data_IF_406620170295
#
_entry.id   IF_406620170295
#
_cell.length_a   1.000
_cell.length_b   1.000
_cell.length_c   1.000
_cell.angle_alpha   90.00
_cell.angle_beta   90.00
_cell.angle_gamma   90.00
#
_symmetry.space_group_name_H-M   'P 1'
#
loop_
_entity.id
_entity.type
_entity.pdbx_description
1 polymer ?
#
# COMPACT_ATOMS: atom_id res chain seq x y z
N UNK A 1 17.56 -45.03 -25.24
CA UNK A 1 16.60 -44.22 -25.81
C UNK A 1 15.39 -43.77 -24.13
N UNK A 2 15.97 -43.63 -23.39
CA UNK A 2 15.24 -43.40 -21.92
C UNK A 2 15.24 -41.78 -21.44
N UNK A 3 13.87 -41.18 -21.95
CA UNK A 3 13.00 -40.12 -21.60
C UNK A 3 12.77 -39.90 -20.63
N UNK A 4 13.31 -38.89 -20.08
CA UNK A 4 13.20 -38.68 -18.66
C UNK A 4 12.08 -38.10 -18.58
N UNK A 5 10.94 -38.71 -17.78
CA UNK A 5 10.15 -37.54 -17.23
C UNK A 5 10.61 -36.52 -16.35
N UNK A 6 10.70 -35.24 -17.24
CA UNK A 6 10.71 -34.06 -16.58
C UNK A 6 9.06 -33.75 -16.29
N UNK A 7 8.96 -33.82 -15.18
CA UNK A 7 7.60 -33.36 -13.99
C UNK A 7 7.19 -32.07 -14.43
N UNK A 8 6.41 -31.67 -15.51
CA UNK A 8 6.00 -30.74 -15.90
C UNK A 8 5.03 -29.63 -15.27
N UNK A 9 4.53 -30.80 -13.98
CA UNK A 9 3.57 -30.19 -13.33
C UNK A 9 3.35 -29.51 -11.86
N UNK A 10 5.31 -29.95 -11.45
CA UNK A 10 5.38 -29.28 -10.16
C UNK A 10 5.56 -27.56 -9.82
N UNK A 11 5.17 -27.27 -9.24
CA UNK A 11 5.46 -25.48 -8.93
C UNK A 11 6.40 -25.10 -8.75
N UNK A 12 6.94 -24.15 -9.11
CA UNK A 12 8.32 -23.89 -9.48
C UNK A 12 8.88 -23.66 -7.38
N UNK A 13 10.37 -23.59 -7.33
CA UNK A 13 10.60 -24.38 -5.79
C UNK A 13 10.24 -22.60 -5.63
N UNK A 14 10.31 -21.35 -6.29
CA UNK A 14 10.43 -20.05 -5.68
C UNK A 14 8.66 -19.77 -5.49
N UNK A 15 7.72 -20.36 -5.74
CA UNK A 15 5.98 -20.48 -5.75
C UNK A 15 6.11 -21.46 -4.64
N UNK A 16 6.74 -22.96 -4.27
CA UNK A 16 6.52 -23.40 -2.69
C UNK A 16 6.66 -22.44 -1.44
N UNK A 17 7.71 -21.86 -1.94
CA UNK A 17 8.80 -20.93 -0.78
C UNK A 17 7.77 -19.31 -0.57
N UNK A 18 7.51 -19.29 -1.42
CA UNK A 18 6.32 -18.03 -1.53
C UNK A 18 5.39 -18.62 -0.88
N UNK A 19 4.47 -19.69 -1.31
CA UNK A 19 3.35 -20.14 -0.46
C UNK A 19 3.43 -20.51 1.19
N UNK A 20 4.87 -21.10 1.34
CA UNK A 20 5.53 -21.46 3.15
C UNK A 20 5.08 -20.04 3.56
N UNK A 21 5.93 -18.81 2.78
CA UNK A 21 6.06 -17.62 3.59
C UNK A 21 4.58 -16.65 3.73
N UNK A 22 3.64 -17.13 2.82
CA UNK A 22 2.24 -16.70 3.08
C UNK A 22 1.42 -17.11 4.24
N UNK A 23 1.33 -18.67 4.20
CA UNK A 23 0.91 -19.55 5.15
C UNK A 23 1.48 -18.89 6.71
N UNK A 24 2.21 -18.27 6.53
CA UNK A 24 3.24 -18.55 7.75
C UNK A 24 2.78 -16.99 8.44
N UNK A 25 2.37 -15.62 7.41
CA UNK A 25 2.13 -14.62 7.71
C UNK A 25 0.62 -14.70 8.15
N UNK A 26 -0.33 -15.61 7.34
CA UNK A 26 -1.42 -15.50 7.47
C UNK A 26 -2.07 -16.44 9.40
N UNK A 27 -0.40 -17.33 9.46
CA UNK A 27 -0.35 -17.92 11.19
C UNK A 27 -0.43 -16.66 11.89
N UNK A 28 0.49 -16.18 11.77
CA UNK A 28 0.98 -14.32 12.48
C UNK A 28 -0.41 -13.62 12.48
N UNK A 29 -0.86 -13.76 11.50
CA UNK A 29 -1.86 -12.41 11.21
C UNK A 29 -3.29 -12.91 11.79
N UNK A 30 -3.63 -14.33 12.39
CA UNK A 30 -4.88 -14.91 12.55
C UNK A 30 -4.98 -14.26 14.04
N UNK A 31 -4.37 -14.05 15.43
CA UNK A 31 -4.92 -13.86 16.13
C UNK A 31 -5.26 -11.79 16.30
N UNK A 32 -4.30 -11.32 15.44
CA UNK A 32 -4.60 -9.89 15.34
C UNK A 32 -6.27 -9.73 14.25
N UNK A 33 -6.42 -10.93 13.11
CA UNK A 33 -7.94 -10.51 12.38
C UNK A 33 -8.65 -11.47 13.31
N UNK A 34 -8.81 -12.33 14.49
CA UNK A 34 -9.71 -13.21 15.07
C UNK A 34 -9.98 -13.02 16.66
N UNK A 35 -8.70 -12.46 17.03
CA UNK A 35 -8.49 -12.39 18.38
C UNK A 35 -7.75 -11.40 19.43
N UNK A 36 -8.52 -10.64 18.77
CA UNK A 36 -7.02 -9.13 19.15
C UNK A 36 -6.83 -8.68 20.41
N UNK A 37 -7.98 -9.51 21.45
CA UNK A 37 -7.31 -9.37 23.38
C UNK A 37 -6.18 -10.35 23.00
N UNK A 38 -5.72 -11.35 22.42
CA UNK A 38 -4.67 -12.19 22.16
C UNK A 38 -3.63 -11.22 21.49
N UNK A 39 -3.51 -11.15 20.91
CA UNK A 39 -2.53 -10.72 19.97
C UNK A 39 -1.94 -9.34 20.52
N UNK A 40 -0.40 -9.79 20.16
CA UNK A 40 0.75 -8.20 20.92
C UNK A 40 -0.18 -7.33 20.53
N UNK A 41 0.25 -6.53 21.12
CA UNK A 41 -0.43 -4.98 21.16
C UNK A 41 0.45 -3.98 20.10
N UNK A 42 1.57 -4.29 19.91
CA UNK A 42 2.38 -3.65 19.18
C UNK A 42 2.39 -4.00 17.75
N UNK A 43 1.85 -4.99 17.40
CA UNK A 43 1.47 -5.40 15.92
C UNK A 43 -0.07 -4.75 15.94
N UNK A 44 -0.32 -4.66 14.83
CA UNK A 44 -1.38 -3.63 14.04
C UNK A 44 -1.68 -4.09 12.75
N UNK A 45 -2.82 -3.95 12.10
CA UNK A 45 -3.15 -4.66 11.14
C UNK A 45 -3.00 -3.25 9.73
N UNK A 46 -1.86 -3.36 9.35
CA UNK A 46 -2.13 -2.09 7.92
C UNK A 46 -3.69 -1.65 7.60
N UNK A 47 -4.56 -2.39 7.02
CA UNK A 47 -6.11 -1.69 6.97
C UNK A 47 -6.29 -1.08 8.56
N UNK A 48 -6.03 -1.39 9.18
CA UNK A 48 -7.08 -0.38 10.84
C UNK A 48 -5.84 0.63 10.73
N UNK A 49 -5.14 0.89 10.08
CA UNK A 49 -4.14 2.28 9.85
C UNK A 49 -4.51 3.30 8.37
N UNK A 50 -5.33 2.76 7.77
CA UNK A 50 -5.60 2.79 6.35
C UNK A 50 -6.55 4.58 6.52
N UNK A 51 -5.88 5.57 5.96
CA UNK A 51 -6.51 6.58 6.00
C UNK A 51 -6.68 7.09 4.12
N UNK A 52 -7.93 7.60 3.98
CA UNK A 52 -8.27 7.92 2.45
C UNK A 52 -8.68 9.18 2.68
N UNK A 53 -8.66 9.93 0.93
CA UNK A 53 -8.52 11.21 1.20
C UNK A 53 -9.56 11.01 -0.50
N UNK A 54 -10.91 11.72 -0.29
CA UNK A 54 -11.84 12.10 -1.81
C UNK A 54 -11.66 13.50 -2.00
N UNK A 55 -11.48 13.81 -3.37
CA UNK A 55 -10.92 15.36 -3.82
C UNK A 55 -11.90 15.99 -4.99
N UNK A 56 -13.22 16.55 -5.17
CA UNK A 56 -13.41 16.56 -6.41
C UNK A 56 -12.60 17.87 -7.01
N UNK A 57 -12.31 17.46 -8.21
CA UNK A 57 -11.43 18.26 -9.28
C UNK A 57 -12.42 19.60 -9.68
N UNK A 58 -12.03 20.73 -9.48
CA UNK A 58 -12.64 21.84 -9.44
C UNK A 58 -12.14 22.76 -10.87
N UNK A 59 -12.85 23.73 -11.32
CA UNK A 59 -12.34 24.22 -12.43
C UNK A 59 -10.75 25.23 -12.13
N UNK A 60 -11.29 25.36 -10.61
CA UNK A 60 -10.10 26.69 -10.17
C UNK A 60 -8.09 26.09 -10.65
N UNK A 61 -8.28 24.74 -10.13
CA UNK A 61 -7.42 23.76 -9.89
C UNK A 61 -6.54 23.38 -11.06
N UNK A 62 -7.61 23.44 -12.57
CA UNK A 62 -6.91 23.23 -13.61
C UNK A 62 -5.53 24.04 -14.38
N UNK A 63 -5.00 23.35 -15.01
CA UNK A 63 -4.19 24.15 -15.65
C UNK A 63 -3.92 24.39 -17.32
N UNK A 64 -3.43 25.07 -18.31
CA UNK A 64 -3.65 25.16 -19.00
C UNK A 64 -4.36 24.45 -20.53
N UNK A 65 -4.46 23.24 -19.76
CA UNK A 65 -4.82 22.29 -21.15
C UNK A 65 -6.09 21.34 -20.31
N UNK A 66 -6.85 22.20 -19.41
CA UNK A 66 -7.97 21.72 -18.33
C UNK A 66 -7.59 20.40 -17.97
N UNK A 67 -6.32 20.12 -17.48
CA UNK A 67 -5.99 18.95 -16.85
C UNK A 67 -5.85 19.31 -14.97
N UNK A 68 -6.01 18.60 -14.32
CA UNK A 68 -5.07 18.81 -12.84
C UNK A 68 -3.69 18.73 -12.64
N UNK A 69 -2.91 19.55 -11.90
CA UNK A 69 -1.31 20.43 -12.16
C UNK A 69 -0.70 18.86 -10.98
N UNK A 70 0.07 18.29 -11.32
CA UNK A 70 1.03 16.92 -10.48
C UNK A 70 1.30 17.54 -9.54
N UNK A 71 1.51 19.08 -8.86
CA UNK A 71 1.47 19.55 -7.89
C UNK A 71 0.45 19.98 -6.53
N UNK A 72 -0.77 19.73 -7.57
CA UNK A 72 -1.71 20.05 -6.65
C UNK A 72 -1.68 18.27 -6.29
N UNK A 73 -1.67 16.92 -6.88
CA UNK A 73 -1.82 15.66 -6.05
C UNK A 73 -0.76 15.65 -5.49
N UNK A 74 0.07 15.96 -5.52
CA UNK A 74 1.01 15.65 -4.74
C UNK A 74 1.18 16.34 -3.41
N UNK A 75 0.83 17.90 -3.22
CA UNK A 75 0.30 18.07 -2.10
C UNK A 75 -0.89 17.61 -0.95
N UNK A 76 -1.73 17.19 -1.86
CA UNK A 76 -3.04 16.39 -1.39
C UNK A 76 -2.33 14.68 -0.77
N UNK A 77 -1.80 13.95 -1.66
CA UNK A 77 -1.01 13.39 -1.08
C UNK A 77 -0.02 13.52 0.33
N UNK A 78 0.77 14.23 0.09
CA UNK A 78 1.47 14.78 1.30
C UNK A 78 0.77 15.08 2.55
N UNK A 79 -0.06 15.52 2.60
CA UNK A 79 -0.81 16.13 3.38
C UNK A 79 -1.75 14.82 4.18
N UNK A 80 -2.33 14.18 3.30
CA UNK A 80 -3.28 12.48 3.67
C UNK A 80 -1.90 11.76 4.77
N UNK A 81 -0.91 11.81 4.23
CA UNK A 81 0.44 10.82 4.61
C UNK A 81 1.03 11.75 5.85
N UNK A 82 0.74 12.57 5.86
CA UNK A 82 1.13 13.52 7.39
C UNK A 82 0.03 13.24 8.13
N UNK A 83 -1.39 13.66 7.39
CA UNK A 83 -2.43 12.90 8.70
C UNK A 83 -2.41 11.99 8.96
N UNK A 84 -2.06 10.90 8.29
CA UNK A 84 -1.90 9.32 8.66
C UNK A 84 -0.80 9.13 9.60
N UNK A 85 0.19 9.66 9.41
CA UNK A 85 1.23 9.33 10.50
C UNK A 85 1.09 9.75 11.70
N UNK A 86 0.60 11.11 11.85
CA UNK A 86 0.39 11.95 12.82
C UNK A 86 -0.61 11.00 13.72
N UNK A 87 -1.88 10.44 13.06
CA UNK A 87 -2.46 9.84 13.78
C UNK A 87 -2.67 8.95 14.53
N UNK A 88 -1.77 7.77 13.45
CA UNK A 88 -0.82 6.62 13.83
C UNK A 88 0.06 6.79 15.40
N UNK A 89 0.88 7.81 14.54
CA UNK A 89 1.89 7.94 15.75
C UNK A 89 2.09 8.26 17.03
N UNK A 90 0.75 9.60 16.92
CA UNK A 90 0.82 10.40 18.27
C UNK A 90 1.38 11.48 18.51
N UNK A 91 2.83 11.39 17.61
CA UNK A 91 3.58 12.59 17.38
C UNK A 91 3.63 13.72 16.00
N UNK A 92 4.40 14.34 16.26
CA UNK A 92 4.56 15.45 14.94
C UNK A 92 5.53 14.64 14.18
N UNK A 93 4.91 14.10 12.63
CA UNK A 93 6.10 13.76 11.96
C UNK A 93 6.53 14.54 11.08
N UNK A 94 7.96 14.10 10.77
CA UNK A 94 9.29 14.61 10.26
C UNK A 94 8.92 14.38 8.66
N UNK A 95 8.79 14.83 7.53
CA UNK A 95 9.09 14.57 6.23
C UNK A 95 10.40 14.38 5.91
N UNK A 96 11.10 13.35 5.43
CA UNK A 96 12.46 12.82 5.46
C UNK A 96 12.95 12.89 3.81
N UNK A 97 11.89 12.27 2.55
CA UNK A 97 12.02 11.65 1.31
C UNK A 97 10.61 11.72 1.11
N UNK A 98 10.80 11.86 -0.25
CA UNK A 98 9.44 11.06 -0.79
C UNK A 98 10.18 10.56 -2.36
N UNK A 99 10.03 9.01 -2.31
CA UNK A 99 10.23 7.87 -3.73
C UNK A 99 9.70 8.81 -4.86
N UNK A 100 9.87 8.41 -5.83
CA UNK A 100 9.92 8.52 -7.45
C UNK A 100 8.43 8.56 -7.75
N UNK A 101 7.88 9.78 -7.68
CA UNK A 101 6.48 9.62 -8.48
C UNK A 101 6.33 9.85 -9.99
N UNK A 102 5.24 8.62 -10.13
CA UNK A 102 5.33 9.06 -11.91
C UNK A 102 3.60 8.98 -12.03
N UNK A 103 3.56 10.09 -12.90
CA UNK A 103 2.08 10.52 -13.46
C UNK A 103 1.69 9.68 -14.86
N UNK A 104 0.66 8.75 -14.53
CA UNK A 104 0.97 7.51 -15.71
C UNK A 104 -0.43 8.16 -16.45
N UNK A 105 -1.40 8.65 -16.20
CA UNK A 105 -2.36 9.34 -17.07
C UNK A 105 -2.72 10.79 -16.63
N UNK A 106 -3.32 11.77 -17.50
CA UNK A 106 -3.52 13.08 -17.08
C UNK A 106 -4.90 12.49 -16.09
N UNK A 107 -5.20 13.22 -15.47
CA UNK A 107 -6.25 13.58 -14.87
C UNK A 107 -7.64 15.17 -15.30
N UNK A 108 -8.81 14.97 -15.89
CA UNK A 108 -9.65 15.85 -16.37
C UNK A 108 -9.95 16.74 -15.27
N UNK A 109 -10.71 17.99 -15.36
CA UNK A 109 -11.38 18.61 -14.31
C UNK A 109 -13.12 18.65 -14.93
#
# INVERSE_FOLDING_TARGET
LHVGNLNLNQPSDEIKEMDRRANQLMIDAFPLLHMPSLADRNAILLQSTKMQNCVIAQPQVRNLSNKIFGGFLMRRAFELAFANAYTFGGEWPQMLEVDNITFVSPVDV
#
